data_IF_737527699496
#
_entry.id   IF_737527699496
#
_cell.length_a   1.000
_cell.length_b   1.000
_cell.length_c   1.000
_cell.angle_alpha   90.00
_cell.angle_beta   90.00
_cell.angle_gamma   90.00
#
_symmetry.space_group_name_H-M   'P 1'
#
loop_
_entity.id
_entity.type
_entity.pdbx_description
1 polymer ?
#
# COMPACT_ATOMS: atom_id res chain seq x y z
N UNK A 1 21.64 -11.47 32.42
CA UNK A 1 20.34 -11.72 31.73
C UNK A 1 19.42 -11.63 32.26
N UNK A 2 18.67 -10.01 31.15
CA UNK A 2 17.55 -9.28 31.88
C UNK A 2 16.47 -9.46 30.88
N UNK A 3 15.74 -10.02 31.03
CA UNK A 3 14.14 -9.21 31.00
C UNK A 3 13.55 -9.51 29.12
N UNK A 4 14.01 -10.62 28.75
CA UNK A 4 12.92 -11.02 27.60
C UNK A 4 11.88 -12.35 27.97
N UNK A 5 10.50 -11.31 28.48
CA UNK A 5 9.88 -12.42 28.47
C UNK A 5 8.75 -12.70 27.88
N UNK A 6 8.54 -13.21 26.32
CA UNK A 6 7.98 -13.47 25.42
C UNK A 6 6.28 -14.06 25.97
N UNK A 7 5.10 -13.54 26.06
CA UNK A 7 3.89 -14.23 26.17
C UNK A 7 3.11 -14.48 25.07
N UNK A 8 3.40 -15.84 24.80
CA UNK A 8 2.93 -16.19 23.06
C UNK A 8 1.58 -16.03 23.41
N UNK A 9 0.70 -16.24 24.08
CA UNK A 9 -0.69 -15.92 23.98
C UNK A 9 -1.33 -14.93 23.65
N UNK A 10 -0.33 -13.66 24.59
CA UNK A 10 -0.36 -12.19 24.48
C UNK A 10 0.14 -11.82 22.87
N UNK A 11 0.79 -11.75 22.37
CA UNK A 11 1.43 -12.16 21.21
C UNK A 11 0.33 -12.55 19.91
N UNK A 12 -0.29 -13.51 19.83
CA UNK A 12 -1.38 -13.99 19.18
C UNK A 12 -2.77 -12.99 19.16
N UNK A 13 -2.76 -12.96 20.38
CA UNK A 13 -4.25 -12.30 20.73
C UNK A 13 -4.08 -10.43 20.04
N UNK A 14 -2.81 -9.98 20.21
CA UNK A 14 -2.38 -9.01 19.45
C UNK A 14 -2.13 -8.58 17.83
N UNK A 15 -1.71 -9.97 17.29
CA UNK A 15 -1.67 -10.68 15.93
C UNK A 15 -2.80 -10.31 15.35
N UNK A 16 -3.91 -10.97 16.15
CA UNK A 16 -5.16 -11.06 16.08
C UNK A 16 -5.75 -10.10 15.32
N UNK A 17 -5.95 -8.82 16.70
CA UNK A 17 -6.45 -7.28 16.70
C UNK A 17 -5.97 -6.63 15.46
N UNK A 18 -4.31 -6.57 15.42
CA UNK A 18 -3.48 -5.98 14.42
C UNK A 18 -3.83 -6.23 12.50
N UNK A 19 -4.28 -7.97 12.53
CA UNK A 19 -4.91 -8.97 11.62
C UNK A 19 -5.94 -8.03 10.86
N UNK A 20 -6.85 -7.81 12.17
CA UNK A 20 -8.35 -7.31 11.59
C UNK A 20 -8.11 -5.91 11.35
N UNK A 21 -7.36 -5.00 11.76
CA UNK A 21 -6.96 -3.88 11.74
C UNK A 21 -6.20 -3.53 10.19
N UNK A 22 -5.81 -4.29 9.94
CA UNK A 22 -4.61 -4.37 8.94
C UNK A 22 -6.13 -4.63 7.75
N UNK A 23 -7.29 -5.42 7.86
CA UNK A 23 -7.86 -5.48 6.89
C UNK A 23 -9.16 -4.22 7.10
N UNK A 24 -9.34 -3.50 8.04
CA UNK A 24 -9.66 -2.26 7.94
C UNK A 24 -9.16 -1.38 7.10
N UNK A 25 -7.85 -1.53 7.36
CA UNK A 25 -6.97 -0.20 6.44
C UNK A 25 -6.70 -0.67 4.73
N UNK A 26 -7.32 -2.09 4.40
CA UNK A 26 -6.85 -2.27 3.42
C UNK A 26 -8.34 -1.88 2.71
N UNK A 27 -9.19 -1.83 3.07
CA UNK A 27 -10.59 -1.34 2.76
C UNK A 27 -10.96 -0.15 2.68
N UNK A 28 -10.56 0.40 3.58
CA UNK A 28 -10.28 1.86 3.77
C UNK A 28 -9.45 2.71 2.35
N UNK A 29 -8.65 2.26 2.09
CA UNK A 29 -7.39 2.40 0.96
C UNK A 29 -8.15 1.86 -0.41
N UNK A 30 -8.64 0.85 -0.28
CA UNK A 30 -9.54 0.59 -1.35
C UNK A 30 -10.79 1.54 -1.81
N UNK A 31 -11.94 1.78 -0.74
CA UNK A 31 -12.82 2.68 -0.83
C UNK A 31 -12.01 3.88 -1.46
N UNK A 32 -10.94 4.92 -0.58
CA UNK A 32 -10.17 6.20 -1.30
C UNK A 32 -9.56 6.14 -2.22
N UNK A 33 -8.80 5.16 -3.01
CA UNK A 33 -8.88 4.40 -4.47
C UNK A 33 -9.99 4.66 -5.52
N UNK A 34 -10.95 4.05 -5.46
CA UNK A 34 -12.37 4.04 -6.10
C UNK A 34 -13.10 5.55 -6.06
N UNK A 35 -13.53 6.15 -4.55
CA UNK A 35 -13.45 7.55 -4.55
C UNK A 35 -12.67 8.57 -5.27
N UNK A 36 -11.10 8.24 -5.25
CA UNK A 36 -10.49 9.35 -6.09
C UNK A 36 -10.41 8.77 -8.18
N UNK A 37 -10.81 7.71 -7.92
CA UNK A 37 -11.36 7.86 -9.61
C UNK A 37 -12.78 8.39 -10.38
N UNK A 38 -13.80 8.24 -8.85
CA UNK A 38 -15.15 8.31 -9.48
C UNK A 38 -14.74 10.81 -8.85
N UNK A 39 -14.40 11.26 -8.23
CA UNK A 39 -14.14 12.19 -8.33
C UNK A 39 -13.38 12.80 -9.53
N UNK A 40 -12.46 12.15 -9.55
CA UNK A 40 -11.41 12.59 -10.82
C UNK A 40 -12.70 12.42 -12.62
N UNK A 41 -12.99 11.65 -12.92
CA UNK A 41 -14.30 11.59 -13.56
C UNK A 41 -15.60 12.49 -13.51
N UNK A 42 -16.06 12.84 -12.11
CA UNK A 42 -17.01 13.58 -11.96
C UNK A 42 -16.51 14.80 -12.22
N UNK A 43 -15.58 15.58 -12.14
CA UNK A 43 -14.35 16.73 -11.77
C UNK A 43 -14.44 16.88 -13.52
N UNK A 44 -15.33 17.47 -14.02
CA UNK A 44 -15.40 18.31 -15.53
C UNK A 44 -14.08 18.49 -16.09
N UNK A 45 -14.29 18.58 -17.24
CA UNK A 45 -13.57 19.03 -18.22
C UNK A 45 -13.46 20.54 -17.98
N UNK A 46 -13.41 21.11 -17.53
CA UNK A 46 -12.55 22.73 -17.29
C UNK A 46 -11.76 22.62 -18.45
N UNK A 47 -11.19 22.63 -19.37
CA UNK A 47 -9.75 22.78 -20.30
C UNK A 47 -9.78 23.83 -20.62
N UNK A 48 -9.11 24.48 -20.81
CA UNK A 48 -8.45 25.58 -21.57
C UNK A 48 -8.91 25.28 -23.49
N UNK A 49 -9.93 26.13 -23.78
CA UNK A 49 -10.40 25.72 -25.46
C UNK A 49 -9.42 25.23 -26.64
N UNK A 50 -7.86 25.29 -26.35
CA UNK A 50 -7.53 24.52 -27.24
C UNK A 50 -6.88 23.21 -26.77
N UNK A 51 -7.31 22.68 -25.84
CA UNK A 51 -7.25 21.66 -25.42
C UNK A 51 -8.75 20.52 -25.13
N UNK A 52 -9.73 21.20 -24.78
CA UNK A 52 -11.24 20.53 -24.85
C UNK A 52 -11.11 19.05 -25.78
N UNK A 53 -10.37 19.07 -26.80
CA UNK A 53 -10.53 17.90 -27.85
C UNK A 53 -9.25 17.88 -28.25
N UNK A 54 -7.98 17.33 -27.90
CA UNK A 54 -6.90 16.70 -28.60
C UNK A 54 -6.86 16.13 -30.02
N UNK A 55 -7.21 15.81 -31.24
CA UNK A 55 -7.50 15.08 -32.21
C UNK A 55 -6.41 14.20 -32.08
N UNK A 56 -6.18 12.58 -31.75
CA UNK A 56 -5.33 11.91 -31.69
C UNK A 56 -4.64 11.48 -33.17
N UNK A 57 -5.16 11.83 -34.72
CA UNK A 57 -4.97 11.45 -35.58
C UNK A 57 -5.20 13.09 -36.60
N UNK A 58 -4.18 13.33 -37.55
CA UNK A 58 -4.46 14.24 -38.80
C UNK A 58 -5.80 14.34 -39.40
N UNK A 59 -5.45 15.18 -40.50
CA UNK A 59 -7.15 15.72 -40.93
C UNK A 59 -7.89 14.23 -41.41
N UNK A 60 -9.12 13.84 -41.12
CA UNK A 60 -9.83 13.14 -41.30
C UNK A 60 -10.76 13.21 -42.25
N UNK A 61 -10.45 11.61 -43.46
CA UNK A 61 -11.55 12.34 -44.33
C UNK A 61 -13.15 12.57 -44.35
N UNK A 62 -13.44 13.01 -45.37
CA UNK A 62 -14.76 14.11 -45.24
C UNK A 62 -15.94 12.97 -44.85
N UNK A 63 -16.20 13.00 -44.02
CA UNK A 63 -17.63 11.48 -43.56
C UNK A 63 -17.20 10.72 -42.23
N UNK A 64 -16.06 10.94 -41.66
CA UNK A 64 -15.67 10.22 -40.48
C UNK A 64 -15.24 11.07 -39.06
N UNK A 65 -15.99 10.67 -38.02
CA UNK A 65 -15.70 11.55 -37.03
C UNK A 65 -14.11 11.71 -36.26
N UNK A 66 -13.69 12.42 -36.34
CA UNK A 66 -11.96 12.36 -35.97
C UNK A 66 -11.97 12.06 -34.52
N UNK A 67 -11.08 11.01 -33.87
CA UNK A 67 -10.54 10.45 -32.95
C UNK A 67 -9.69 11.50 -31.85
N UNK A 68 -11.14 11.92 -31.08
CA UNK A 68 -10.74 12.96 -30.23
C UNK A 68 -10.38 12.19 -28.56
N UNK A 69 -9.46 13.23 -27.89
CA UNK A 69 -9.17 12.16 -26.97
C UNK A 69 -10.15 13.48 -25.77
N UNK A 70 -10.90 13.09 -25.24
CA UNK A 70 -11.46 13.90 -23.94
C UNK A 70 -10.46 14.61 -23.20
N UNK A 71 -9.67 15.89 -22.74
CA UNK A 71 -8.82 15.94 -21.90
C UNK A 71 -9.66 16.11 -20.38
N UNK A 72 -8.61 15.43 -19.41
CA UNK A 72 -8.79 15.50 -18.14
C UNK A 72 -8.56 17.08 -18.01
N UNK A 73 -9.75 17.14 -16.44
CA UNK A 73 -10.04 18.70 -16.35
C UNK A 73 -8.70 18.74 -15.25
N UNK A 74 -8.30 19.95 -14.34
CA UNK A 74 -6.85 20.15 -13.95
C UNK A 74 -7.16 19.60 -12.62
N UNK A 75 -8.62 19.33 -11.94
CA UNK A 75 -8.91 18.93 -10.55
C UNK A 75 -8.76 17.02 -10.55
N UNK A 76 -8.93 17.06 -11.89
CA UNK A 76 -8.55 14.88 -12.06
C UNK A 76 -6.94 15.04 -12.49
N UNK A 77 -6.12 15.74 -12.86
CA UNK A 77 -4.95 16.16 -12.83
C UNK A 77 -4.55 16.01 -11.19
N UNK A 78 -5.05 16.94 -10.55
CA UNK A 78 -4.69 17.26 -9.19
C UNK A 78 -4.85 15.97 -8.36
N UNK A 79 -5.72 15.24 -8.65
CA UNK A 79 -6.34 14.08 -7.78
C UNK A 79 -5.17 13.10 -8.12
N UNK A 80 -4.67 12.91 -9.67
CA UNK A 80 -3.57 12.13 -9.64
C UNK A 80 -2.50 11.93 -9.31
N UNK A 81 -2.21 13.47 -9.51
CA UNK A 81 -0.77 13.74 -8.59
C UNK A 81 -0.12 13.83 -7.47
N UNK A 82 -1.88 13.77 -6.64
CA UNK A 82 -2.02 13.56 -4.86
C UNK A 82 -2.11 12.08 -4.71
N UNK A 83 -2.42 11.24 -5.71
CA UNK A 83 -2.88 9.78 -5.28
C UNK A 83 -1.34 9.19 -5.34
N UNK A 84 -0.46 9.85 -6.50
CA UNK A 84 0.74 9.19 -6.90
C UNK A 84 1.92 9.57 -5.98
N UNK A 85 1.86 11.11 -5.14
CA UNK A 85 2.19 11.43 -4.10
C UNK A 85 2.42 10.75 -2.83
N UNK A 86 0.78 10.18 -2.57
CA UNK A 86 0.73 9.67 -1.52
C UNK A 86 1.22 7.78 -1.86
N UNK A 87 0.77 7.63 -2.47
CA UNK A 87 1.37 6.12 -2.87
C UNK A 87 2.68 5.37 -1.80
N UNK A 88 3.56 6.24 -1.97
CA UNK A 88 4.99 5.70 -1.44
C UNK A 88 5.17 5.60 0.39
N UNK A 89 3.78 6.62 0.71
CA UNK A 89 3.94 6.84 1.89
C UNK A 89 2.61 5.26 2.88
N UNK A 90 1.68 5.43 1.69
CA UNK A 90 0.65 4.13 1.94
C UNK A 90 1.42 2.90 1.74
N UNK A 91 2.47 2.71 1.05
CA UNK A 91 3.55 1.75 0.67
C UNK A 91 4.26 1.57 2.00
N UNK A 92 4.94 2.25 2.55
CA UNK A 92 5.88 2.42 3.40
C UNK A 92 5.08 1.99 4.68
N UNK A 93 3.90 2.45 4.83
CA UNK A 93 2.66 2.07 6.39
C UNK A 93 2.65 0.67 5.99
N UNK A 94 1.74 -0.01 4.84
CA UNK A 94 1.88 -1.48 4.52
C UNK A 94 3.08 -2.08 4.99
N UNK A 95 4.51 -2.01 4.62
CA UNK A 95 5.67 -2.45 4.72
C UNK A 95 6.17 -2.76 6.17
N UNK A 96 5.48 -1.83 7.07
CA UNK A 96 5.84 -1.38 8.38
C UNK A 96 4.88 -2.36 9.30
N UNK A 97 3.42 -2.51 8.61
CA UNK A 97 2.75 -3.59 9.40
C UNK A 97 3.11 -5.07 9.15
N UNK A 98 3.14 -4.93 7.99
CA UNK A 98 3.79 -6.07 7.43
C UNK A 98 4.96 -6.95 8.42
N UNK A 99 6.16 -6.10 8.27
CA UNK A 99 7.22 -6.09 9.16
C UNK A 99 7.54 -6.55 10.35
N UNK A 100 6.22 -5.41 11.10
CA UNK A 100 5.60 -5.51 12.80
C UNK A 100 5.12 -6.87 12.95
N UNK A 101 4.26 -7.63 12.08
CA UNK A 101 3.36 -9.32 11.99
C UNK A 101 4.48 -9.75 12.02
N UNK A 102 5.27 -10.22 10.98
CA UNK A 102 5.81 -11.11 10.57
C UNK A 102 7.25 -10.91 11.80
N UNK A 103 7.50 -10.02 12.25
CA UNK A 103 9.10 -10.03 13.51
C UNK A 103 8.42 -10.57 14.74
N UNK A 104 6.74 -9.95 14.80
CA UNK A 104 6.43 -10.60 15.87
C UNK A 104 6.01 -12.19 16.18
N UNK A 105 5.31 -12.72 15.05
CA UNK A 105 4.88 -13.56 14.17
C UNK A 105 6.68 -15.04 14.99
N UNK A 106 7.15 -14.56 14.16
CA UNK A 106 8.46 -15.07 14.00
C UNK A 106 9.40 -15.29 15.21
N UNK A 107 9.95 -14.21 15.79
CA UNK A 107 10.40 -14.36 17.14
C UNK A 107 9.54 -14.87 18.35
N UNK A 108 8.26 -14.99 18.15
CA UNK A 108 7.42 -15.90 19.36
C UNK A 108 7.56 -16.78 19.04
N UNK A 109 7.93 -17.48 17.87
CA UNK A 109 8.10 -19.17 17.57
C UNK A 109 9.57 -19.35 17.75
N UNK A 110 10.26 -18.74 17.16
CA UNK A 110 11.54 -18.89 17.62
C UNK A 110 11.94 -19.34 19.02
N UNK A 111 11.58 -18.02 19.93
CA UNK A 111 11.51 -17.92 21.78
C UNK A 111 10.70 -18.81 22.00
N UNK A 112 9.49 -19.53 21.46
CA UNK A 112 9.05 -20.81 22.14
C UNK A 112 9.95 -22.20 21.62
N UNK A 113 10.57 -21.78 20.11
CA UNK A 113 11.39 -23.47 20.07
C UNK A 113 12.80 -23.21 21.23
N UNK A 114 13.26 -22.05 21.86
CA UNK A 114 14.62 -22.13 22.61
C UNK A 114 15.62 -21.26 21.68
N UNK A 115 15.24 -20.99 20.35
CA UNK A 115 16.30 -19.93 19.87
C UNK A 115 16.04 -18.70 19.82
N UNK A 116 16.59 -17.70 20.89
CA UNK A 116 16.68 -16.50 21.65
C UNK A 116 17.44 -15.99 20.20
N UNK A 117 18.56 -16.67 20.00
CA UNK A 117 19.77 -15.51 18.98
C UNK A 117 18.71 -15.42 17.72
N UNK A 118 17.73 -15.93 17.36
CA UNK A 118 17.11 -15.55 16.22
C UNK A 118 15.80 -15.54 16.18
N UNK A 119 15.26 -15.23 17.55
CA UNK A 119 13.85 -14.52 17.82
C UNK A 119 14.68 -12.81 18.28
N UNK A 120 15.77 -12.81 18.85
CA UNK A 120 15.98 -11.12 18.37
C UNK A 120 16.58 -10.83 16.99
N UNK A 121 16.86 -12.03 16.40
CA UNK A 121 17.13 -11.15 15.11
C UNK A 121 15.77 -10.80 14.31
N UNK A 122 14.89 -11.87 14.34
CA UNK A 122 13.69 -11.67 13.89
C UNK A 122 13.00 -10.07 14.18
N UNK A 123 12.94 -9.46 15.81
CA UNK A 123 12.12 -8.41 16.62
C UNK A 123 13.59 -7.02 15.97
N UNK A 124 14.84 -7.69 15.30
CA UNK A 124 15.82 -6.06 14.84
C UNK A 124 15.55 -6.48 13.75
N UNK A 125 14.76 -7.07 12.45
CA UNK A 125 14.83 -7.09 11.44
C UNK A 125 13.28 -6.67 10.91
N UNK A 126 12.60 -6.57 11.75
CA UNK A 126 11.20 -6.21 12.07
C UNK A 126 11.28 -4.72 12.41
N UNK A 127 12.28 -3.88 13.45
CA UNK A 127 12.55 -2.34 13.67
C UNK A 127 13.23 -2.36 12.32
N UNK A 128 13.63 -2.58 11.49
CA UNK A 128 14.36 -2.28 10.81
C UNK A 128 13.78 -2.47 9.40
N UNK A 129 12.49 -2.56 8.97
CA UNK A 129 11.38 -2.88 8.07
C UNK A 129 12.35 -4.01 7.00
N UNK A 130 12.59 -5.16 7.27
CA UNK A 130 13.86 -5.93 6.41
C UNK A 130 12.60 -7.10 6.16
N UNK A 131 11.73 -6.90 5.64
CA UNK A 131 10.56 -7.78 4.67
C UNK A 131 11.23 -9.13 4.15
N UNK A 132 12.40 -8.88 3.41
CA UNK A 132 13.10 -9.71 3.06
C UNK A 132 13.85 -10.83 3.95
N UNK A 133 14.42 -10.33 4.79
CA UNK A 133 15.26 -11.16 5.87
C UNK A 133 14.04 -12.05 7.17
N UNK A 134 12.75 -11.34 6.89
CA UNK A 134 11.83 -11.86 8.01
C UNK A 134 10.89 -12.78 7.18
N UNK A 135 11.00 -12.63 5.83
CA UNK A 135 10.31 -13.70 4.53
C UNK A 135 11.14 -15.18 4.67
N UNK A 136 12.78 -14.90 4.98
CA UNK A 136 13.55 -16.04 4.51
C UNK A 136 13.92 -16.72 5.59
N UNK A 137 14.19 -16.24 6.84
CA UNK A 137 13.61 -16.40 8.10
C UNK A 137 12.31 -17.79 8.39
N UNK A 138 11.47 -17.01 7.87
CA UNK A 138 10.04 -18.09 7.16
C UNK A 138 10.01 -19.40 6.68
N UNK A 139 11.16 -18.68 5.63
CA UNK A 139 10.94 -19.97 4.91
C UNK A 139 12.31 -20.89 4.94
N UNK A 140 13.16 -21.01 6.03
CA UNK A 140 14.41 -21.80 6.08
C UNK A 140 14.17 -22.69 7.10
N UNK A 141 12.24 -23.10 7.57
CA UNK A 141 11.61 -23.85 8.37
C UNK A 141 11.06 -24.62 7.68
#
# INVERSE_FOLDING_TARGET
MTGWDIKPQGVQGQLKVVGGHAGELEKALNALMKDLGEAARAAGTAVPGTAASTPLQGPVAPGQAPLSRTATGPVAAALGEYAQARQAQLKSMSERIQAAVLGAATATNEYVEGDLDTAKQAQNAARSVRLDLLKDMRSGR
#
